data_IF_030330828913
#
_entry.id   IF_030330828913
#
_cell.length_a   1.000
_cell.length_b   1.000
_cell.length_c   1.000
_cell.angle_alpha   90.00
_cell.angle_beta   90.00
_cell.angle_gamma   90.00
#
_symmetry.space_group_name_H-M   'P 1'
#
loop_
_entity.id
_entity.type
_entity.pdbx_description
1 polymer ?
#
# COMPACT_ATOMS: atom_id res chain seq x y z
N UNK A 1 67.45 26.44 50.45
CA UNK A 1 66.31 26.87 51.24
C UNK A 1 65.36 27.70 50.31
N UNK A 2 64.08 27.40 49.84
CA UNK A 2 63.43 28.12 49.10
C UNK A 2 62.55 27.67 48.20
N UNK A 3 61.87 26.56 47.83
CA UNK A 3 61.15 26.43 46.61
C UNK A 3 60.35 26.99 45.56
N UNK A 4 60.17 27.10 44.41
CA UNK A 4 59.56 27.47 43.56
C UNK A 4 58.35 26.71 43.17
N UNK A 5 57.19 27.00 43.44
CA UNK A 5 56.02 27.27 42.38
C UNK A 5 56.35 28.20 41.13
N UNK A 6 55.83 27.11 40.21
CA UNK A 6 55.41 27.92 38.62
C UNK A 6 54.00 27.13 38.24
N UNK A 7 53.05 28.30 38.24
CA UNK A 7 51.74 28.15 37.49
C UNK A 7 51.70 27.60 36.36
N UNK A 8 50.66 26.49 35.62
CA UNK A 8 50.43 26.29 34.13
C UNK A 8 49.23 26.73 33.93
N UNK A 9 49.16 27.66 32.35
CA UNK A 9 48.29 28.41 31.72
C UNK A 9 48.17 27.52 31.04
N UNK A 10 46.61 27.57 30.67
CA UNK A 10 45.64 26.64 30.01
C UNK A 10 46.20 26.72 28.46
N UNK A 11 46.07 25.77 27.46
CA UNK A 11 45.47 25.94 26.08
C UNK A 11 44.64 24.80 25.84
N UNK A 12 43.38 25.39 25.59
CA UNK A 12 41.83 24.83 24.61
C UNK A 12 42.32 24.28 23.15
N UNK A 13 42.51 23.43 23.05
CA UNK A 13 42.57 22.63 22.07
C UNK A 13 40.93 21.98 21.29
N UNK A 14 40.80 22.62 20.36
CA UNK A 14 39.17 22.30 19.74
C UNK A 14 39.54 20.76 18.97
N UNK A 15 39.08 19.60 19.83
CA UNK A 15 38.73 18.23 19.31
C UNK A 15 37.73 18.14 18.16
N UNK A 16 37.85 18.44 16.55
CA UNK A 16 36.72 17.71 15.51
C UNK A 16 36.84 16.26 15.80
N UNK A 17 35.38 16.17 16.24
CA UNK A 17 35.36 14.68 16.21
C UNK A 17 34.12 13.93 15.13
N UNK A 18 34.80 13.52 13.95
CA UNK A 18 34.09 13.14 13.19
C UNK A 18 32.58 11.82 13.61
N UNK A 19 31.48 11.67 13.49
CA UNK A 19 30.54 11.36 14.27
C UNK A 19 30.42 10.49 12.69
N UNK A 20 30.53 9.15 12.71
CA UNK A 20 30.18 8.49 12.01
C UNK A 20 28.84 7.91 12.75
N UNK A 21 27.86 8.03 12.05
CA UNK A 21 26.44 7.73 12.11
C UNK A 21 26.35 6.56 12.07
N UNK A 22 26.38 5.40 12.67
CA UNK A 22 25.64 4.31 12.61
C UNK A 22 24.37 4.04 12.44
N UNK A 23 23.93 3.87 11.27
CA UNK A 23 22.61 4.02 11.17
C UNK A 23 22.13 2.52 11.85
N UNK A 24 21.77 2.78 12.46
CA UNK A 24 20.74 1.25 13.21
C UNK A 24 19.63 0.98 12.66
N UNK A 25 19.57 -0.18 11.59
CA UNK A 25 18.20 -0.32 10.74
C UNK A 25 17.22 -1.06 12.61
N UNK A 26 16.44 -0.30 13.16
CA UNK A 26 15.60 -0.85 14.07
C UNK A 26 14.66 -2.18 13.24
N UNK A 27 15.13 -3.80 14.50
CA UNK A 27 14.18 -4.39 13.80
C UNK A 27 13.10 -3.88 14.63
N UNK A 28 12.01 -3.57 14.03
CA UNK A 28 10.68 -3.45 14.40
C UNK A 28 10.02 -4.77 14.16
N UNK A 29 10.11 -5.67 15.24
CA UNK A 29 9.54 -7.08 15.88
C UNK A 29 7.82 -6.77 15.40
N UNK A 30 7.11 -6.71 14.44
CA UNK A 30 5.71 -6.67 14.45
C UNK A 30 4.83 -7.40 15.60
N UNK A 31 4.29 -7.09 16.68
CA UNK A 31 3.96 -7.81 16.99
C UNK A 31 2.89 -8.19 16.81
N UNK A 32 2.25 -8.80 15.54
CA UNK A 32 1.13 -9.66 15.19
C UNK A 32 -0.37 -9.77 16.38
N UNK A 33 -1.16 -9.71 16.62
CA UNK A 33 -2.14 -9.78 17.30
C UNK A 33 -2.91 -11.37 17.08
N UNK A 34 -2.52 -11.73 18.24
CA UNK A 34 -3.12 -13.63 18.25
C UNK A 34 -4.67 -13.62 17.35
N UNK A 35 -4.06 -13.90 16.08
CA UNK A 35 -5.24 -14.52 15.57
C UNK A 35 -5.36 -15.80 15.34
N UNK A 36 -3.95 -16.78 16.09
CA UNK A 36 -3.62 -17.91 15.49
C UNK A 36 -5.35 -18.80 16.54
N UNK A 37 -5.67 -19.52 15.91
CA UNK A 37 -6.55 -20.41 16.35
C UNK A 37 -5.90 -21.35 17.58
N UNK A 38 -6.77 -21.79 18.18
CA UNK A 38 -5.94 -23.37 19.10
C UNK A 38 -5.83 -24.25 18.27
N UNK A 39 -5.18 -25.33 18.36
CA UNK A 39 -4.76 -26.20 17.62
C UNK A 39 -4.70 -26.72 15.94
N UNK A 40 -4.56 -25.31 15.56
CA UNK A 40 -4.15 -25.36 13.98
C UNK A 40 -2.53 -25.12 14.06
N UNK A 41 -2.59 -25.81 12.62
CA UNK A 41 -1.33 -25.50 12.40
C UNK A 41 -0.94 -25.72 10.75
N UNK A 42 -0.05 -24.99 10.30
CA UNK A 42 -0.49 -23.99 8.54
C UNK A 42 0.09 -25.36 8.16
N UNK A 43 -1.31 -25.13 7.15
CA UNK A 43 -1.08 -26.65 6.08
C UNK A 43 0.47 -26.35 4.99
N UNK A 44 0.71 -27.49 4.15
CA UNK A 44 1.75 -27.48 3.93
C UNK A 44 1.57 -28.07 2.18
N UNK A 45 2.32 -27.81 1.29
CA UNK A 45 2.57 -28.22 0.53
C UNK A 45 3.27 -29.59 0.44
N UNK A 46 3.83 -30.18 -0.98
CA UNK A 46 4.56 -31.49 -0.66
C UNK A 46 6.10 -30.75 -0.47
N UNK A 47 6.51 -29.82 -1.27
CA UNK A 47 7.41 -29.29 -0.42
C UNK A 47 7.94 -28.57 0.72
N UNK A 48 7.07 -28.83 1.37
CA UNK A 48 7.18 -27.90 2.97
C UNK A 48 6.80 -27.15 3.32
N UNK A 49 6.41 -25.84 1.59
CA UNK A 49 5.96 -24.69 2.35
C UNK A 49 4.72 -24.32 2.38
N UNK A 50 4.56 -23.19 3.35
CA UNK A 50 2.91 -23.24 3.62
C UNK A 50 1.85 -22.76 2.81
N UNK A 51 0.61 -23.61 2.80
CA UNK A 51 -0.31 -23.55 1.55
C UNK A 51 -0.92 -22.21 2.35
N UNK A 52 -0.94 -21.56 0.96
CA UNK A 52 -1.43 -20.04 0.85
C UNK A 52 -2.60 -20.08 -0.37
N UNK A 53 -2.87 -21.39 -0.89
CA UNK A 53 -3.52 -21.24 -1.95
C UNK A 53 -4.98 -20.91 -0.95
N UNK A 54 -5.90 -20.55 -2.57
CA UNK A 54 -6.88 -19.89 -1.88
C UNK A 54 -7.91 -18.77 -2.92
N UNK A 55 -9.14 -18.57 -2.50
CA UNK A 55 -9.98 -17.27 -2.81
C UNK A 55 -9.94 -16.63 -1.72
N UNK A 56 -9.00 -15.04 -1.80
CA UNK A 56 -9.05 -14.34 -0.44
C UNK A 56 -9.44 -12.22 -0.81
N UNK A 57 -10.11 -12.35 0.40
CA UNK A 57 -10.95 -11.06 -0.13
C UNK A 57 -9.92 -9.56 1.13
N UNK A 58 -9.58 -8.80 0.07
CA UNK A 58 -9.25 -7.68 1.21
C UNK A 58 -10.30 -6.42 1.60
N UNK A 59 -12.09 -6.56 1.26
CA UNK A 59 -12.47 -5.94 1.51
C UNK A 59 -13.28 -5.45 2.83
N UNK A 60 -13.05 -4.22 2.84
CA UNK A 60 -13.52 -3.61 4.61
C UNK A 60 -13.93 -2.43 4.37
N UNK A 61 -14.44 -1.86 5.16
CA UNK A 61 -14.95 -0.49 5.74
C UNK A 61 -14.14 0.21 6.37
N UNK A 62 -12.69 -0.48 6.94
CA UNK A 62 -11.94 -0.13 7.55
C UNK A 62 -11.61 1.42 6.76
N UNK A 63 -11.10 2.39 7.35
CA UNK A 63 -10.22 3.65 6.54
C UNK A 63 -9.06 3.11 6.17
N UNK A 64 -8.88 3.73 5.50
CA UNK A 64 -7.19 3.56 4.43
C UNK A 64 -6.31 4.21 5.43
N UNK A 65 -6.70 5.45 6.30
CA UNK A 65 -5.36 6.70 6.49
C UNK A 65 -6.91 6.68 8.17
N UNK A 66 -5.85 6.66 9.12
CA UNK A 66 -7.04 7.32 10.01
C UNK A 66 -7.61 8.78 10.19
N UNK A 67 -8.87 8.29 10.22
CA UNK A 67 -9.79 9.32 10.36
C UNK A 67 -9.02 10.88 11.48
N UNK A 68 -9.21 12.63 11.39
CA UNK A 68 -8.40 13.10 11.83
C UNK A 68 -8.74 13.06 13.54
N UNK A 69 -10.39 12.75 13.60
CA UNK A 69 -11.02 12.93 14.88
C UNK A 69 -10.91 11.51 15.19
N UNK A 70 -9.90 10.67 15.20
CA UNK A 70 -9.30 9.24 15.69
C UNK A 70 -7.79 9.47 16.09
N UNK A 71 -7.23 10.62 15.64
CA UNK A 71 -5.45 10.31 15.66
C UNK A 71 -4.88 9.57 16.46
N UNK A 72 -5.40 9.86 17.76
CA UNK A 72 -5.27 9.36 18.81
C UNK A 72 -5.52 7.83 19.06
N UNK A 73 -6.36 7.48 18.86
CA UNK A 73 -7.33 6.26 19.14
C UNK A 73 -6.71 5.42 17.87
N UNK A 74 -5.59 4.53 17.90
CA UNK A 74 -5.57 3.00 17.03
C UNK A 74 -6.64 1.98 16.92
N UNK A 75 -7.88 1.50 17.87
CA UNK A 75 -8.61 0.80 17.91
C UNK A 75 -10.01 1.40 18.48
N UNK A 76 -10.98 1.11 17.53
CA UNK A 76 -12.36 1.28 18.03
C UNK A 76 -12.63 0.17 19.62
N UNK A 77 -13.40 0.95 20.47
CA UNK A 77 -14.23 -0.15 20.96
C UNK A 77 -15.12 -1.11 20.31
N UNK A 78 -15.66 -1.85 20.72
CA UNK A 78 -16.85 -2.93 20.21
C UNK A 78 -18.05 -2.00 19.56
N UNK A 79 -18.42 -0.83 21.03
CA UNK A 79 -19.68 -0.01 20.70
C UNK A 79 -19.25 1.23 19.44
N UNK A 80 -18.42 1.08 19.44
CA UNK A 80 -17.74 2.47 18.66
C UNK A 80 -17.91 1.69 16.92
N UNK A 81 -17.14 0.53 17.34
CA UNK A 81 -17.20 -0.61 15.60
C UNK A 81 -18.11 -0.85 15.32
N UNK A 82 -19.26 -1.01 16.31
CA UNK A 82 -20.47 -1.18 15.58
C UNK A 82 -21.48 0.11 15.23
N UNK A 83 -21.01 1.49 16.08
CA UNK A 83 -21.74 2.56 15.63
C UNK A 83 -21.08 3.25 14.08
N UNK A 84 -19.96 3.01 14.22
CA UNK A 84 -19.06 3.19 12.97
C UNK A 84 -19.74 2.77 11.62
N UNK A 85 -19.76 1.33 11.84
CA UNK A 85 -19.93 0.29 10.73
C UNK A 85 -21.60 0.35 10.27
N UNK A 86 -22.23 0.92 11.13
CA UNK A 86 -23.63 1.20 10.75
C UNK A 86 -24.00 2.39 10.18
N UNK A 87 -23.51 3.78 10.20
CA UNK A 87 -22.89 4.92 10.07
C UNK A 87 -22.18 5.29 8.84
N UNK A 88 -21.47 4.26 8.41
CA UNK A 88 -20.98 3.74 7.29
C UNK A 88 -21.40 3.58 6.28
N UNK A 89 -22.26 2.63 6.40
CA UNK A 89 -22.95 1.96 5.90
C UNK A 89 -24.64 2.32 5.09
N UNK A 90 -24.75 3.10 6.32
CA UNK A 90 -26.18 4.22 5.68
C UNK A 90 -25.67 5.26 5.30
N UNK A 91 -24.42 6.06 5.15
CA UNK A 91 -24.11 6.85 4.27
C UNK A 91 -23.31 6.81 2.67
N UNK A 92 -23.07 4.88 2.66
CA UNK A 92 -22.08 4.84 1.46
C UNK A 92 -23.47 4.05 1.03
N UNK A 93 -24.82 3.60 1.15
CA UNK A 93 -25.59 3.37 0.69
C UNK A 93 -25.92 3.76 -0.84
N UNK A 94 -25.58 3.19 -1.93
CA UNK A 94 -25.94 3.48 -3.10
C UNK A 94 -27.03 3.41 -3.58
N UNK A 95 -28.20 2.82 -3.00
CA UNK A 95 -29.72 2.57 -3.08
C UNK A 95 -30.41 3.98 -2.89
N UNK A 96 -29.32 4.51 -1.56
CA UNK A 96 -29.88 6.18 -1.37
C UNK A 96 -30.08 7.15 -2.73
N UNK A 97 -30.88 6.62 -3.98
CA UNK A 97 -31.26 7.63 -4.83
C UNK A 97 -31.26 9.11 -4.69
N UNK A 98 -30.93 9.89 -5.36
CA UNK A 98 -31.13 10.99 -5.88
C UNK A 98 -32.54 11.37 -6.84
N UNK A 99 -33.00 12.66 -7.15
CA UNK A 99 -34.06 12.74 -8.41
C UNK A 99 -32.91 13.68 -9.07
N UNK A 100 -31.14 14.27 -9.49
CA UNK A 100 -30.90 15.10 -10.07
C UNK A 100 -29.63 14.14 -10.76
N UNK A 101 -29.13 14.98 -11.37
CA UNK A 101 -27.90 14.45 -12.61
C UNK A 101 -26.84 13.31 -12.00
N UNK A 102 -26.90 13.70 -10.54
CA UNK A 102 -25.91 12.90 -10.18
C UNK A 102 -26.66 10.90 -10.11
N UNK A 103 -27.51 11.15 -9.93
CA UNK A 103 -28.31 9.89 -9.97
C UNK A 103 -27.99 8.90 -11.18
N UNK A 104 -27.92 9.87 -12.07
CA UNK A 104 -28.13 9.53 -13.75
C UNK A 104 -26.49 9.06 -14.03
N UNK A 105 -25.54 9.29 -13.19
CA UNK A 105 -24.22 9.10 -13.27
C UNK A 105 -23.38 7.86 -12.28
N UNK A 106 -24.61 7.92 -10.91
CA UNK A 106 -24.49 6.45 -10.52
C UNK A 106 -25.11 5.45 -11.07
N UNK A 107 -24.85 4.93 -11.96
CA UNK A 107 -24.79 3.87 -12.64
C UNK A 107 -25.11 2.22 -12.15
N UNK A 108 -24.68 2.49 -11.18
CA UNK A 108 -24.90 1.05 -10.20
C UNK A 108 -25.27 1.46 -8.96
N UNK A 109 -26.38 0.39 -8.82
CA UNK A 109 -27.22 0.39 -6.77
C UNK A 109 -26.03 -0.28 -6.11
N UNK A 110 -26.68 -0.28 -4.85
CA UNK A 110 -24.80 -0.58 -3.78
C UNK A 110 -24.76 -2.79 -3.97
N UNK A 111 -26.13 -3.67 -4.42
CA UNK A 111 -25.43 -4.33 -4.83
C UNK A 111 -24.37 -5.22 -5.58
N UNK A 112 -23.74 -4.03 -6.60
CA UNK A 112 -22.98 -3.96 -7.42
C UNK A 112 -21.41 -3.60 -6.89
N UNK A 113 -21.55 -2.96 -5.85
CA UNK A 113 -20.38 -2.44 -5.16
C UNK A 113 -19.74 -3.64 -3.95
N UNK A 114 -18.61 -3.77 -4.18
CA UNK A 114 -18.08 -4.72 -3.17
C UNK A 114 -16.87 -4.17 -1.81
N UNK A 115 -17.22 -2.58 -1.40
CA UNK A 115 -16.44 -2.45 -0.74
C UNK A 115 -16.40 -3.27 0.47
N UNK A 116 -16.95 -4.14 1.04
CA UNK A 116 -16.98 -4.36 2.11
C UNK A 116 -17.99 -4.27 3.01
N UNK A 117 -18.38 -4.54 4.07
CA UNK A 117 -19.31 -4.27 5.68
C UNK A 117 -19.28 -4.25 6.64
N UNK A 118 -17.71 -5.01 6.62
CA UNK A 118 -17.30 -4.81 8.36
C UNK A 118 -16.22 -3.73 8.18
N UNK A 119 -15.27 -3.71 9.73
CA UNK A 119 -14.14 -3.66 9.85
C UNK A 119 -13.18 -4.83 9.29
N UNK A 120 -11.63 -4.70 9.89
CA UNK A 120 -10.76 -5.65 10.17
C UNK A 120 -10.85 -6.09 11.41
N UNK A 121 -11.21 -7.63 11.62
CA UNK A 121 -11.15 -8.15 13.29
C UNK A 121 -10.28 -7.20 13.97
N UNK A 122 -9.38 -6.76 13.79
CA UNK A 122 -8.69 -6.14 15.05
C UNK A 122 -9.31 -4.67 15.59
N UNK A 123 -10.22 -4.47 14.71
CA UNK A 123 -11.00 -2.93 15.31
C UNK A 123 -10.18 -1.97 15.26
N UNK A 124 -8.93 -2.08 14.66
CA UNK A 124 -7.88 -1.11 14.28
C UNK A 124 -8.94 0.19 13.21
N UNK A 125 -8.21 1.41 13.58
CA UNK A 125 -9.10 2.65 12.96
C UNK A 125 -8.80 3.10 11.82
N UNK A 126 -8.08 2.61 11.15
CA UNK A 126 -7.16 2.49 9.57
C UNK A 126 -6.32 1.01 9.30
N UNK A 127 -5.97 1.22 8.20
CA UNK A 127 -5.36 0.23 7.47
C UNK A 127 -3.95 0.25 7.17
N UNK A 128 -3.29 1.72 7.17
CA UNK A 128 -2.14 2.11 7.43
C UNK A 128 -1.94 1.62 9.37
N UNK A 129 -0.75 1.15 9.24
CA UNK A 129 -0.15 0.85 10.71
C UNK A 129 1.05 1.61 11.17
N UNK A 130 1.98 1.95 9.71
CA UNK A 130 3.00 2.49 10.23
C UNK A 130 3.17 3.53 8.76
N UNK A 131 3.35 4.96 9.36
CA UNK A 131 4.02 5.57 10.91
C UNK A 131 2.63 5.17 11.80
N UNK A 132 2.95 5.16 13.36
CA UNK A 132 2.04 4.72 14.77
C UNK A 132 0.39 5.34 14.18
N UNK A 133 0.41 6.84 13.86
CA UNK A 133 -0.43 7.75 13.73
C UNK A 133 -0.93 7.32 12.64
N UNK A 134 -1.29 5.80 11.51
CA UNK A 134 -1.95 5.57 10.87
C UNK A 134 -2.68 6.25 9.35
N UNK A 135 -1.53 6.95 9.10
CA UNK A 135 -1.35 7.83 7.82
C UNK A 135 -0.16 7.95 7.37
N UNK A 136 -0.54 8.07 5.73
CA UNK A 136 0.38 8.03 5.22
C UNK A 136 1.35 9.17 5.22
N UNK A 137 2.88 9.10 5.20
CA UNK A 137 3.98 10.41 5.39
C UNK A 137 3.50 11.57 4.56
N UNK A 138 3.93 12.87 4.66
CA UNK A 138 3.15 13.92 3.62
C UNK A 138 4.60 13.66 2.27
N UNK A 139 4.03 14.64 1.27
CA UNK A 139 4.92 14.21 0.03
C UNK A 139 6.15 15.09 0.47
N UNK A 140 7.43 15.11 -1.09
CA UNK A 140 8.04 15.64 -0.58
C UNK A 140 7.89 16.42 -1.26
N UNK A 141 8.51 17.87 -0.64
CA UNK A 141 8.32 19.61 -1.44
C UNK A 141 8.27 19.23 -3.06
N UNK A 142 9.43 18.13 -3.37
CA UNK A 142 10.07 18.39 -4.85
C UNK A 142 8.55 17.40 -5.83
N UNK A 143 7.99 16.37 -5.11
CA UNK A 143 6.84 15.87 -5.71
C UNK A 143 6.23 16.44 -5.74
N UNK A 144 5.54 17.31 -4.51
CA UNK A 144 3.98 18.18 -4.37
C UNK A 144 4.06 18.82 -5.64
N UNK A 145 5.55 19.46 -5.68
CA UNK A 145 5.68 20.67 -6.82
C UNK A 145 5.45 19.77 -8.64
N UNK A 146 6.17 18.59 -8.30
CA UNK A 146 6.30 17.90 -9.89
C UNK A 146 4.49 17.67 -10.19
N UNK A 147 3.77 17.07 -8.89
CA UNK A 147 2.37 16.87 -9.60
C UNK A 147 1.19 18.29 -9.29
N UNK A 148 1.50 19.38 -9.20
CA UNK A 148 0.93 20.47 -9.23
C UNK A 148 1.24 21.29 -10.50
N UNK A 149 2.48 20.97 -11.23
CA UNK A 149 2.84 21.38 -12.48
C UNK A 149 2.33 20.68 -13.02
N UNK A 150 2.47 18.98 -13.35
CA UNK A 150 1.59 18.20 -14.07
C UNK A 150 0.39 18.67 -13.89
N UNK A 151 -0.43 18.51 -12.97
CA UNK A 151 -2.07 18.91 -13.07
C UNK A 151 -2.35 20.41 -13.61
N UNK A 152 -1.32 21.16 -13.27
CA UNK A 152 -1.68 22.83 -14.00
C UNK A 152 -1.40 22.45 -15.51
N UNK A 153 -0.61 21.57 -15.87
CA UNK A 153 -0.42 21.25 -17.53
C UNK A 153 -1.18 20.45 -18.07
N UNK A 154 -1.67 19.90 -17.60
CA UNK A 154 -3.43 19.31 -18.14
C UNK A 154 -4.18 19.89 -18.21
N UNK A 155 -4.68 20.94 -16.73
CA UNK A 155 -5.62 22.15 -16.66
C UNK A 155 -5.72 23.11 -18.33
N UNK A 156 -4.18 23.66 -18.33
CA UNK A 156 -4.20 24.18 -19.41
C UNK A 156 -4.39 24.02 -20.55
N UNK A 157 -4.02 22.37 -21.04
CA UNK A 157 -4.09 22.00 -22.16
C UNK A 157 -5.19 21.27 -22.44
N UNK A 158 -6.60 21.39 -21.53
CA UNK A 158 -7.64 20.99 -21.64
C UNK A 158 -8.50 22.22 -21.61
N UNK A 159 -8.13 23.10 -22.01
CA UNK A 159 -8.77 24.58 -22.59
C UNK A 159 -9.42 24.39 -24.34
N UNK A 160 -8.31 23.76 -24.72
CA UNK A 160 -8.42 23.17 -26.28
C UNK A 160 -9.24 21.90 -26.06
N UNK A 161 -9.98 22.08 -27.17
CA UNK A 161 -10.48 20.67 -27.85
C UNK A 161 -9.66 19.09 -27.69
N UNK A 162 -10.21 18.35 -27.85
CA UNK A 162 -9.24 16.87 -27.24
C UNK A 162 -9.27 16.35 -26.52
N UNK A 163 -9.73 16.89 -25.00
CA UNK A 163 -9.57 16.24 -23.69
C UNK A 163 -11.46 15.48 -23.71
N UNK A 164 -10.70 14.83 -22.92
CA UNK A 164 -11.72 14.09 -21.65
C UNK A 164 -11.47 13.66 -20.46
N UNK A 165 -13.10 12.94 -19.99
CA UNK A 165 -12.72 13.03 -18.77
C UNK A 165 -12.22 11.62 -18.82
N UNK A 166 -10.93 11.72 -17.68
CA UNK A 166 -10.43 10.16 -17.54
C UNK A 166 -11.20 9.02 -16.48
N UNK A 167 -10.54 8.56 -16.21
CA UNK A 167 -10.88 7.38 -15.52
C UNK A 167 -11.31 7.79 -13.57
N UNK A 168 -10.15 8.21 -13.68
CA UNK A 168 -10.08 9.47 -12.58
C UNK A 168 -11.18 10.34 -12.40
N UNK A 169 -12.21 10.84 -12.84
CA UNK A 169 -12.74 11.63 -12.89
C UNK A 169 -12.12 13.08 -13.44
N UNK A 170 -11.03 13.25 -13.69
CA UNK A 170 -10.08 14.39 -14.11
C UNK A 170 -9.85 14.80 -15.78
N UNK A 171 -10.00 15.73 -16.07
CA UNK A 171 -9.69 16.24 -17.75
C UNK A 171 -7.99 15.14 -18.10
N UNK A 172 -8.02 14.79 -19.00
CA UNK A 172 -7.04 14.13 -19.27
C UNK A 172 -7.24 14.62 -20.94
N UNK A 173 -5.67 15.00 -21.92
CA UNK A 173 -5.22 14.71 -23.05
C UNK A 173 -6.41 13.32 -23.60
N UNK A 174 -6.78 13.81 -25.02
CA UNK A 174 -7.43 12.43 -25.58
C UNK A 174 -6.96 11.97 -27.14
N UNK A 175 -6.02 13.29 -27.28
CA UNK A 175 -5.88 13.42 -28.98
C UNK A 175 -5.27 12.12 -29.37
N UNK A 176 -4.99 11.30 -28.46
CA UNK A 176 -3.76 9.84 -29.15
C UNK A 176 -4.08 9.05 -28.35
N UNK A 177 -3.96 7.64 -28.30
CA UNK A 177 -4.15 6.40 -27.47
C UNK A 177 -3.13 6.50 -26.54
N UNK A 178 -2.08 7.35 -26.13
CA UNK A 178 -1.08 7.20 -25.44
C UNK A 178 -1.16 8.28 -24.20
N UNK A 179 -2.36 8.80 -24.62
CA UNK A 179 -2.68 10.55 -24.29
C UNK A 179 -3.70 9.78 -23.35
N UNK A 180 -4.63 8.84 -23.20
CA UNK A 180 -5.06 7.96 -22.05
C UNK A 180 -4.50 7.80 -21.52
N UNK A 181 -5.16 7.53 -19.80
CA UNK A 181 -4.77 6.89 -18.97
C UNK A 181 -4.85 5.30 -19.19
N UNK A 182 -4.02 5.09 -18.20
CA UNK A 182 -3.62 3.42 -18.37
C UNK A 182 -5.07 2.57 -17.69
N UNK A 183 -5.57 3.11 -17.10
CA UNK A 183 -7.24 2.40 -17.12
C UNK A 183 -8.07 2.60 -18.08
N UNK A 184 -8.28 3.70 -18.49
CA UNK A 184 -9.13 3.62 -19.65
C UNK A 184 -8.50 2.62 -21.04
N UNK A 185 -6.92 2.69 -21.02
CA UNK A 185 -6.10 2.12 -21.74
C UNK A 185 -6.06 0.26 -21.70
N UNK A 186 -6.76 0.07 -20.14
CA UNK A 186 -7.55 -1.29 -19.91
C UNK A 186 -5.86 -2.16 -19.67
N UNK A 187 -4.78 -1.44 -19.28
CA UNK A 187 -3.40 -1.23 -18.93
C UNK A 187 -2.57 -2.34 -17.33
N UNK A 188 -3.83 -1.05 -16.36
CA UNK A 188 -3.53 -0.78 -14.88
C UNK A 188 -4.93 -0.67 -13.90
N UNK A 189 -5.12 -0.81 -13.05
CA UNK A 189 -5.95 -0.49 -12.23
C UNK A 189 -5.60 -0.16 -10.91
N UNK A 190 -4.37 0.19 -10.53
CA UNK A 190 -3.75 0.29 -9.43
C UNK A 190 -4.06 -0.67 -8.08
N UNK A 191 -5.09 -1.71 -8.31
CA UNK A 191 -5.07 -2.61 -7.00
C UNK A 191 -3.86 -3.97 -6.92
N UNK A 192 -2.96 -3.82 -7.51
CA UNK A 192 -2.31 -4.78 -7.80
C UNK A 192 -0.92 -4.50 -7.22
N UNK A 193 -0.02 -4.19 -6.71
CA UNK A 193 0.53 -3.40 -5.44
C UNK A 193 0.80 -2.41 -5.00
N UNK A 194 0.89 -1.97 -3.80
CA UNK A 194 -0.04 -3.22 -2.70
C UNK A 194 -1.26 -3.56 -3.27
N UNK A 195 -1.86 -5.01 -2.81
CA UNK A 195 -3.20 -5.25 -2.76
C UNK A 195 -4.10 -4.29 -2.07
N UNK A 196 -4.41 -2.98 -2.58
CA UNK A 196 -5.19 -2.36 -1.89
C UNK A 196 -6.66 -2.52 -1.74
N UNK A 197 -7.92 -2.50 -0.53
CA UNK A 197 -8.75 -2.58 -0.69
C UNK A 197 -9.14 -1.12 -1.88
N UNK A 198 -10.25 -1.38 -2.35
CA UNK A 198 -10.96 -0.89 -3.39
C UNK A 198 -12.91 -0.73 -3.66
N UNK A 199 -13.27 -0.57 -4.35
CA UNK A 199 -14.52 0.07 -4.12
C UNK A 199 -15.19 -1.30 -4.80
N UNK A 200 -14.55 -2.02 -5.63
CA UNK A 200 -15.55 -3.10 -6.42
C UNK A 200 -13.52 -4.05 -6.68
N UNK A 201 -13.99 -5.21 -7.01
CA UNK A 201 -13.05 -6.37 -7.48
C UNK A 201 -11.64 -6.33 -6.07
N UNK A 202 -12.36 -7.21 -4.60
CA UNK A 202 -11.28 -6.85 -3.82
C UNK A 202 -10.99 -8.45 -3.10
N UNK A 203 -11.35 -9.50 -4.56
CA UNK A 203 -10.81 -10.28 -4.54
C UNK A 203 -10.20 -10.95 -5.25
N UNK A 204 -8.99 -11.92 -5.04
CA UNK A 204 -7.82 -12.20 -5.25
C UNK A 204 -7.81 -13.85 -5.19
N UNK A 205 -7.05 -14.29 -6.55
CA UNK A 205 -6.88 -15.84 -6.37
C UNK A 205 -5.62 -16.54 -6.11
N UNK A 206 -4.87 -16.54 -5.16
CA UNK A 206 -3.47 -16.93 -5.09
C UNK A 206 -3.67 -19.10 -5.58
N UNK A 207 -2.60 -19.27 -6.37
CA UNK A 207 -2.24 -20.32 -6.74
C UNK A 207 -0.25 -20.56 -6.48
N UNK A 208 -0.24 -21.99 -6.03
CA UNK A 208 0.87 -21.98 -5.83
C UNK A 208 1.64 -23.24 -6.06
N UNK A 209 2.84 -23.26 -7.01
CA UNK A 209 3.49 -24.37 -7.25
C UNK A 209 5.07 -24.26 -6.76
N UNK A 210 5.77 -25.23 -6.93
CA UNK A 210 7.71 -25.17 -6.60
C UNK A 210 8.26 -24.10 -7.54
N UNK A 211 8.85 -23.35 -6.59
CA UNK A 211 9.66 -22.24 -7.34
C UNK A 211 8.70 -21.06 -7.76
N UNK A 212 7.59 -20.92 -7.58
CA UNK A 212 6.36 -19.23 -7.97
C UNK A 212 5.25 -20.00 -7.38
N UNK A 213 5.01 -18.53 -7.11
CA UNK A 213 3.68 -17.90 -6.81
C UNK A 213 2.56 -17.18 -7.50
N UNK A 214 1.45 -17.49 -8.04
CA UNK A 214 0.73 -16.86 -8.63
C UNK A 214 -0.21 -16.10 -8.44
N UNK A 215 -0.76 -14.51 -8.29
CA UNK A 215 -2.10 -13.94 -7.64
C UNK A 215 -2.88 -13.62 -8.88
N UNK A 216 -3.68 -14.05 -8.80
CA UNK A 216 -4.68 -13.37 -9.95
C UNK A 216 -5.78 -12.18 -9.16
N UNK A 217 -5.76 -11.23 -9.84
CA UNK A 217 -6.44 -10.09 -9.27
C UNK A 217 -8.21 -10.51 -10.27
N UNK A 218 -9.04 -10.05 -9.42
CA UNK A 218 -10.69 -9.86 -10.24
C UNK A 218 -10.22 -8.94 -11.22
N UNK A 219 -9.94 -7.63 -10.94
CA UNK A 219 -9.28 -6.56 -12.02
C UNK A 219 -8.74 -6.93 -13.36
N UNK A 220 -8.84 -6.27 -14.49
CA UNK A 220 -7.79 -6.28 -14.95
C UNK A 220 -7.64 -7.91 -15.65
N UNK A 221 -6.35 -8.10 -16.61
CA UNK A 221 -6.27 -9.18 -17.10
C UNK A 221 -4.76 -9.91 -16.41
N UNK A 222 -4.45 -9.29 -15.57
CA UNK A 222 -3.07 -9.45 -15.56
C UNK A 222 -2.52 -10.29 -14.05
N UNK A 223 -2.02 -11.43 -14.04
CA UNK A 223 -1.66 -12.06 -13.11
C UNK A 223 -0.28 -11.75 -12.80
N UNK A 224 -0.25 -11.47 -11.59
CA UNK A 224 1.24 -11.49 -10.79
C UNK A 224 2.08 -12.34 -10.28
N UNK A 225 2.79 -13.00 -11.35
CA UNK A 225 3.58 -14.26 -10.97
C UNK A 225 4.97 -13.66 -10.74
N UNK A 226 5.01 -14.44 -9.26
CA UNK A 226 6.15 -14.02 -8.24
C UNK A 226 7.08 -15.29 -8.00
N UNK A 227 8.34 -15.21 -8.95
CA UNK A 227 9.41 -16.21 -8.92
C UNK A 227 9.85 -16.26 -7.08
N UNK A 228 9.68 -17.56 -6.82
CA UNK A 228 10.23 -18.06 -5.42
C UNK A 228 12.00 -19.03 -5.51
N UNK A 229 11.88 -19.25 -6.33
CA UNK A 229 13.24 -20.17 -7.06
C UNK A 229 14.72 -19.08 -6.61
N UNK A 230 14.31 -18.21 -6.64
CA UNK A 230 15.95 -17.43 -6.32
C UNK A 230 16.88 -16.91 -7.72
N UNK A 231 15.50 -17.00 -8.43
CA UNK A 231 16.32 -16.18 -10.21
C UNK A 231 16.16 -14.54 -9.54
N UNK A 232 17.39 -14.31 -10.00
CA UNK A 232 17.95 -12.42 -10.05
C UNK A 232 16.73 -11.90 -10.64
N UNK A 233 16.40 -10.52 -10.26
CA UNK A 233 15.57 -9.54 -10.40
C UNK A 233 16.10 -9.10 -12.06
N UNK A 234 15.38 -8.29 -12.84
CA UNK A 234 15.47 -7.70 -14.07
C UNK A 234 16.25 -6.78 -13.83
N UNK A 235 17.61 -6.60 -14.47
CA UNK A 235 18.07 -5.19 -14.83
C UNK A 235 17.38 -4.04 -14.71
N UNK A 236 17.95 -2.82 -13.80
CA UNK A 236 16.94 -1.92 -13.60
C UNK A 236 16.46 -1.10 -13.75
N UNK A 237 17.13 -1.22 -15.57
CA UNK A 237 16.48 -0.30 -16.72
C UNK A 237 15.33 -1.29 -17.48
N UNK A 238 15.27 -2.00 -17.12
CA UNK A 238 13.98 -3.00 -17.43
C UNK A 238 12.85 -3.32 -16.76
N UNK A 239 11.83 -2.41 -17.31
CA UNK A 239 10.98 -1.68 -16.36
C UNK A 239 9.20 -2.04 -16.16
N UNK A 240 8.61 -2.84 -15.62
CA UNK A 240 7.55 -3.31 -16.33
C UNK A 240 6.25 -2.05 -15.02
N UNK A 241 4.97 -2.29 -15.78
CA UNK A 241 3.48 -1.67 -15.47
C UNK A 241 3.37 -1.91 -13.75
N UNK A 242 3.85 -3.28 -13.65
CA UNK A 242 3.56 -3.86 -12.11
C UNK A 242 4.86 -4.31 -11.79
N UNK A 243 6.01 -3.94 -12.04
CA UNK A 243 7.18 -4.14 -11.55
C UNK A 243 7.44 -5.54 -11.61
N UNK A 244 8.44 -6.04 -11.25
CA UNK A 244 9.18 -7.25 -11.56
C UNK A 244 9.43 -7.79 -9.48
N UNK A 245 8.45 -8.96 -9.40
CA UNK A 245 8.68 -8.99 -8.04
C UNK A 245 9.60 -9.97 -7.48
N UNK A 246 10.36 -10.05 -6.51
CA UNK A 246 10.58 -11.58 -6.25
C UNK A 246 10.42 -12.52 -4.73
N UNK A 247 9.92 -13.38 -4.82
CA UNK A 247 9.63 -13.83 -3.34
C UNK A 247 10.76 -15.05 -2.65
N UNK A 248 11.00 -14.98 -1.06
CA UNK A 248 11.63 -15.78 -0.43
C UNK A 248 10.50 -16.25 0.65
N UNK A 249 11.01 -17.25 1.23
CA UNK A 249 10.03 -17.67 2.43
C UNK A 249 11.18 -17.42 3.51
N UNK A 250 10.35 -16.97 4.76
CA UNK A 250 11.56 -16.61 6.28
C UNK A 250 10.02 -17.20 7.10
N UNK A 251 10.64 -18.81 7.20
CA UNK A 251 9.86 -19.47 8.36
C UNK A 251 8.43 -19.82 7.30
N UNK A 252 7.59 -19.78 8.10
CA UNK A 252 5.75 -19.54 7.51
C UNK A 252 5.35 -18.43 6.64
N UNK A 253 6.62 -17.37 6.42
CA UNK A 253 5.97 -16.08 5.64
C UNK A 253 6.42 -16.25 4.23
N UNK A 254 6.10 -15.65 3.50
CA UNK A 254 5.78 -15.38 2.06
C UNK A 254 6.62 -14.06 1.67
N UNK A 255 7.59 -13.49 1.66
CA UNK A 255 8.02 -12.29 1.52
C UNK A 255 8.53 -12.03 -0.18
N UNK A 256 7.75 -11.07 -0.51
CA UNK A 256 7.55 -10.30 -1.81
C UNK A 256 8.20 -8.99 -1.56
N UNK A 257 9.28 -8.78 -2.35
CA UNK A 257 10.03 -7.58 -2.93
C UNK A 257 9.89 -7.09 -4.30
N UNK A 258 9.05 -6.14 -5.04
CA UNK A 258 8.65 -5.70 -6.02
C UNK A 258 9.30 -4.20 -6.28
N UNK A 259 10.06 -4.06 -7.54
CA UNK A 259 10.42 -2.87 -7.71
C UNK A 259 10.67 -3.14 -9.40
N UNK A 260 11.32 -2.09 -10.08
CA UNK A 260 11.62 -1.80 -11.39
C UNK A 260 9.91 -1.23 -12.10
N UNK A 261 9.62 -0.88 -11.37
CA UNK A 261 8.21 0.44 -12.08
C UNK A 261 8.32 0.73 -12.96
N UNK A 262 7.24 1.18 -13.76
CA UNK A 262 7.53 2.12 -14.54
C UNK A 262 7.27 3.52 -14.16
N UNK A 263 6.75 3.46 -13.49
CA UNK A 263 6.17 4.81 -12.12
C UNK A 263 4.69 5.79 -12.75
N UNK A 264 4.11 4.69 -12.82
CA UNK A 264 2.72 5.36 -13.11
C UNK A 264 1.50 4.28 -12.40
N UNK A 265 0.71 5.28 -11.35
CA UNK A 265 -0.09 4.45 -10.37
C UNK A 265 -0.98 5.41 -10.22
N UNK A 266 -2.34 4.91 -10.29
CA UNK A 266 -3.83 5.29 -10.14
C UNK A 266 -4.04 5.22 -7.89
N UNK A 267 -5.26 6.05 -7.92
CA UNK A 267 -5.80 5.87 -6.21
C UNK A 267 -4.48 6.17 -5.25
N UNK A 268 -4.42 5.48 -4.23
CA UNK A 268 -3.76 5.42 -2.96
C UNK A 268 -2.26 5.55 -2.93
N UNK A 269 -1.93 4.97 -4.77
CA UNK A 269 -0.53 4.92 -4.69
C UNK A 269 0.01 5.89 -6.25
N UNK A 270 -1.38 6.87 -6.93
CA UNK A 270 -1.06 8.12 -7.40
C UNK A 270 -0.04 8.70 -7.29
N UNK A 271 0.82 9.13 -6.02
CA UNK A 271 1.97 9.92 -5.89
C UNK A 271 3.08 9.06 -6.26
N UNK A 272 3.09 7.69 -5.91
CA UNK A 272 4.46 7.06 -6.23
C UNK A 272 4.79 7.28 -7.40
N UNK A 273 6.42 7.07 -7.59
CA UNK A 273 7.22 7.28 -9.25
C UNK A 273 7.79 6.01 -9.23
N UNK A 274 9.12 5.58 -9.99
CA UNK A 274 9.47 4.45 -10.88
C UNK A 274 10.62 4.14 -9.62
N UNK A 275 11.03 4.74 -8.41
CA UNK A 275 12.02 4.77 -7.80
C UNK A 275 11.17 3.58 -6.60
N UNK A 276 9.39 3.28 -6.62
CA UNK A 276 8.40 2.41 -5.88
C UNK A 276 9.37 1.19 -5.64
N UNK A 277 10.01 0.73 -3.96
CA UNK A 277 9.88 -0.18 -4.05
C UNK A 277 8.44 -0.79 -2.75
N UNK A 278 7.76 -2.29 -3.12
CA UNK A 278 6.98 -2.60 -2.50
C UNK A 278 7.39 -3.91 -1.43
N UNK A 279 7.29 -3.83 0.11
CA UNK A 279 7.97 -5.29 0.21
C UNK A 279 6.37 -5.58 0.88
N UNK A 280 5.76 -7.08 0.42
CA UNK A 280 4.85 -7.59 0.94
C UNK A 280 5.10 -9.02 1.70
N UNK A 281 3.90 -9.41 2.69
CA UNK A 281 4.31 -10.46 3.95
C UNK A 281 3.30 -11.20 3.77
N UNK A 282 3.48 -12.59 3.38
CA UNK A 282 1.80 -12.79 3.15
C UNK A 282 1.94 -14.55 4.47
N UNK A 283 1.33 -14.78 5.28
CA UNK A 283 1.54 -15.19 6.37
C UNK A 283 0.08 -15.74 6.71
N UNK A 284 -0.29 -17.07 6.56
CA UNK A 284 -1.25 -17.85 7.06
C UNK A 284 -1.45 -17.90 8.40
N UNK A 285 -2.71 -17.30 9.27
CA UNK A 285 -2.80 -17.12 10.59
C UNK A 285 -3.85 -18.14 11.40
N UNK A 286 -4.55 -18.32 10.42
CA UNK A 286 -5.63 -19.25 10.61
C UNK A 286 -6.23 -20.20 9.48
N UNK A 287 -7.46 -21.19 9.90
CA UNK A 287 -7.42 -22.04 8.93
C UNK A 287 -8.17 -20.59 7.29
N UNK A 288 -8.81 -19.79 7.66
CA UNK A 288 -9.80 -19.00 6.29
C UNK A 288 -9.35 -17.43 6.77
N UNK A 289 -7.86 -17.19 7.70
CA UNK A 289 -6.77 -16.51 7.15
C UNK A 289 -5.82 -15.99 7.08
N UNK A 290 -5.77 -15.44 6.01
CA UNK A 290 -4.29 -14.55 5.45
C UNK A 290 -3.67 -13.33 5.89
N UNK A 291 -3.09 -13.40 6.77
CA UNK A 291 -2.46 -11.80 7.04
C UNK A 291 -1.46 -11.46 6.00
N UNK A 292 -2.04 -10.12 5.50
CA UNK A 292 -0.91 -9.53 4.37
C UNK A 292 -0.63 -8.28 5.03
N UNK A 293 0.67 -8.21 5.22
CA UNK A 293 1.21 -6.45 5.15
C UNK A 293 2.06 -6.34 4.01
N UNK A 294 2.41 -5.09 4.01
CA UNK A 294 3.04 -4.43 3.03
C UNK A 294 3.45 -3.18 3.75
N UNK A 295 4.98 -3.03 2.73
CA UNK A 295 5.44 -1.64 2.92
C UNK A 295 5.47 -0.92 1.65
N UNK A 296 5.94 0.46 1.82
CA UNK A 296 6.12 1.19 0.53
C UNK A 296 6.76 1.97 0.92
N UNK A 297 7.74 2.21 0.26
CA UNK A 297 9.32 2.98 0.25
C UNK A 297 9.62 3.44 -1.36
N UNK A 298 9.39 4.58 -1.73
CA UNK A 298 9.49 5.40 -2.38
C UNK A 298 9.66 7.10 -2.05
N UNK A 299 10.99 7.24 -1.83
CA UNK A 299 11.58 8.57 -1.21
C UNK A 299 11.61 9.30 -2.28
N UNK A 300 11.65 9.54 -3.50
CA UNK A 300 11.16 10.75 -4.32
C UNK A 300 9.84 10.46 -4.03
N UNK A 301 8.46 10.30 -3.65
CA UNK A 301 7.62 11.01 -3.81
C UNK A 301 6.99 11.14 -1.72
N UNK A 302 7.34 10.27 -1.21
CA UNK A 302 7.15 10.37 0.33
C UNK A 302 7.92 11.00 1.21
N UNK A 303 8.09 11.58 2.56
CA UNK A 303 9.20 12.03 3.30
C UNK A 303 10.05 10.49 4.22
N UNK A 304 9.27 9.95 4.10
CA UNK A 304 9.12 8.18 4.71
C UNK A 304 8.78 6.85 4.30
N UNK A 305 9.23 5.64 4.40
CA UNK A 305 8.40 4.58 4.24
C UNK A 305 6.88 4.72 4.67
N UNK A 306 6.14 3.85 4.25
CA UNK A 306 4.92 3.37 5.23
C UNK A 306 4.30 2.23 5.09
N UNK A 307 3.28 1.73 5.43
CA UNK A 307 2.75 0.22 5.44
C UNK A 307 1.75 -0.16 6.25
N UNK A 308 0.88 -0.44 5.89
CA UNK A 308 -0.34 -1.54 6.54
C UNK A 308 -0.45 -3.12 6.51
N UNK A 309 -1.40 -3.19 7.24
CA UNK A 309 -1.88 -4.46 7.42
C UNK A 309 -2.96 -5.12 7.06
N UNK A 310 -3.86 -5.89 6.46
CA UNK A 310 -5.02 -6.22 6.13
C UNK A 310 -4.80 -7.83 6.20
N UNK A 311 -5.63 -8.21 7.00
CA UNK A 311 -6.36 -9.86 7.10
C UNK A 311 -7.27 -10.26 6.38
N UNK A 312 -6.53 -10.98 5.17
CA UNK A 312 -7.82 -11.48 3.77
C UNK A 312 -8.66 -12.76 4.29
#
# INVERSE_FOLDING_TARGET
MGARTSSKSRLVGALTAAMLGIVTVGKVAAQAPALAARDWSVPRLTDGKPDLQGIWTNKTITPFERPADLADKEFFTREEAEDYVSRTLQRTNRDNRTEDVNDVLSAYNAFWWDAGSSLLPSHRTSIVVDPPNGRIPPLTPARRAALEAQRAAVQARCIEPGCAIANSGAPAPADEPEALDLMTRCISFGTVVPMLPSAYNNNYQIVQTEGIVAINTEMVHQVRRIPTDGKPKLPSHVRQWFGDPRGRWEGDTLVVETTNFKGEFFGRMAAADENLRVTERFTRVAPDVLLYQFTVDDPTAWTAPWGGEIPL
#
